data_IF_820485280717
#
_entry.id   IF_820485280717
#
_cell.length_a   1.000
_cell.length_b   1.000
_cell.length_c   1.000
_cell.angle_alpha   90.00
_cell.angle_beta   90.00
_cell.angle_gamma   90.00
#
_symmetry.space_group_name_H-M   'P 1'
#
loop_
_entity.id
_entity.type
_entity.pdbx_description
1 polymer ?
#
# COMPACT_ATOMS: atom_id res chain seq x y z
N UNK A 1 -11.49 11.74 -13.26
CA UNK A 1 -10.24 11.68 -12.26
C UNK A 1 -9.23 11.16 -12.65
N UNK A 2 -8.79 10.05 -13.02
CA UNK A 2 -7.48 9.31 -13.84
C UNK A 2 -6.98 10.34 -15.28
N UNK A 3 -7.89 10.97 -16.13
CA UNK A 3 -7.04 11.74 -17.19
C UNK A 3 -6.89 13.30 -16.51
N UNK A 4 -7.42 13.67 -15.41
CA UNK A 4 -7.21 15.05 -14.39
C UNK A 4 -5.99 14.78 -13.36
N UNK A 5 -5.59 13.75 -13.09
CA UNK A 5 -4.84 13.24 -12.22
C UNK A 5 -3.53 12.93 -13.01
N UNK A 6 -3.13 12.68 -14.19
CA UNK A 6 -2.50 12.51 -15.24
C UNK A 6 -1.79 14.11 -15.70
N UNK A 7 -3.04 14.66 -16.07
CA UNK A 7 -2.60 16.16 -16.16
C UNK A 7 -2.29 16.75 -15.25
N UNK A 8 -2.38 16.58 -14.14
CA UNK A 8 -1.79 17.10 -12.88
C UNK A 8 -0.49 17.12 -13.01
N UNK A 9 0.10 15.90 -12.89
CA UNK A 9 1.26 15.78 -12.93
C UNK A 9 1.98 15.74 -14.44
N UNK A 10 1.41 16.11 -15.42
CA UNK A 10 2.28 16.89 -16.49
C UNK A 10 2.68 18.18 -15.99
N UNK A 11 1.70 19.13 -15.35
CA UNK A 11 1.99 20.28 -15.16
C UNK A 11 2.70 20.74 -14.33
N UNK A 12 3.30 19.15 -13.70
CA UNK A 12 4.05 19.52 -12.57
C UNK A 12 5.75 19.13 -12.77
N UNK A 13 5.77 18.91 -13.84
CA UNK A 13 7.04 17.91 -14.66
C UNK A 13 6.72 16.53 -13.83
N UNK A 14 6.36 15.84 -13.37
CA UNK A 14 6.62 14.99 -12.34
C UNK A 14 6.04 13.62 -13.33
N UNK A 15 5.97 12.66 -12.35
CA UNK A 15 5.90 11.39 -13.11
C UNK A 15 4.92 10.38 -11.68
N UNK A 16 3.99 9.42 -12.75
CA UNK A 16 3.03 8.85 -12.41
C UNK A 16 3.06 7.53 -12.07
N UNK A 17 3.44 6.39 -11.07
CA UNK A 17 2.93 4.74 -11.53
C UNK A 17 1.23 5.00 -11.49
N UNK A 18 1.35 3.54 -12.52
CA UNK A 18 -0.53 3.72 -12.69
C UNK A 18 -0.45 1.92 -12.30
N UNK A 19 -1.08 1.44 -11.21
CA UNK A 19 -0.71 0.19 -10.31
C UNK A 19 -1.82 -0.86 -11.43
N UNK A 20 -1.68 -1.94 -12.29
CA UNK A 20 -3.22 -2.50 -12.93
C UNK A 20 -2.53 -3.95 -12.56
N UNK A 21 -3.12 -4.66 -12.01
CA UNK A 21 -2.56 -6.26 -11.16
C UNK A 21 -2.90 -7.51 -12.43
N UNK A 22 -2.80 -7.26 -13.45
CA UNK A 22 -3.31 -7.88 -14.51
C UNK A 22 -2.45 -8.16 -15.67
N UNK A 23 -1.47 -8.57 -15.57
CA UNK A 23 -0.84 -8.94 -16.88
C UNK A 23 -1.46 -8.83 -18.13
N UNK A 24 -2.28 -9.60 -18.88
CA UNK A 24 -3.05 -9.94 -19.22
C UNK A 24 -3.86 -8.94 -19.97
N UNK A 25 -4.22 -7.62 -19.28
CA UNK A 25 -4.87 -6.56 -20.32
C UNK A 25 -4.03 -4.99 -19.98
N UNK A 26 -2.89 -5.11 -19.31
CA UNK A 26 -2.30 -4.14 -19.33
C UNK A 26 -2.14 -3.07 -20.27
N UNK A 27 -2.00 -4.03 -21.56
CA UNK A 27 -1.19 -2.95 -22.69
C UNK A 27 -2.82 -2.42 -23.19
N UNK A 28 -3.93 -2.90 -23.25
CA UNK A 28 -5.00 -2.02 -23.20
C UNK A 28 -5.36 -1.08 -22.26
N UNK A 29 -5.45 -1.64 -21.40
CA UNK A 29 -5.19 -0.55 -19.86
C UNK A 29 -4.23 0.91 -20.58
N UNK A 30 -3.28 0.34 -20.59
CA UNK A 30 -2.04 2.09 -21.22
C UNK A 30 -2.73 2.24 -22.69
N UNK A 31 -3.72 1.76 -23.42
CA UNK A 31 -3.65 1.97 -24.95
C UNK A 31 -5.14 3.20 -24.36
N UNK A 32 -5.54 2.75 -23.01
CA UNK A 32 -7.04 3.65 -22.92
C UNK A 32 -6.70 4.86 -22.34
N UNK A 33 -5.45 4.89 -21.49
CA UNK A 33 -4.97 5.54 -20.99
C UNK A 33 -4.48 6.90 -21.98
N UNK A 34 -3.46 6.09 -22.86
CA UNK A 34 -3.20 7.08 -24.20
C UNK A 34 -4.68 7.24 -24.76
N UNK A 35 -5.54 6.96 -24.67
CA UNK A 35 -6.79 7.66 -25.71
C UNK A 35 -7.10 8.79 -24.97
N UNK A 36 -7.07 8.88 -23.27
CA UNK A 36 -7.82 9.59 -23.00
C UNK A 36 -6.41 11.38 -22.39
N UNK A 37 -5.28 10.89 -22.55
CA UNK A 37 -4.29 11.82 -22.37
C UNK A 37 -3.24 11.60 -23.39
N UNK A 38 -3.63 11.61 -24.85
CA UNK A 38 -2.80 11.71 -25.65
C UNK A 38 -1.48 12.51 -25.78
N UNK A 39 -1.26 13.43 -24.33
CA UNK A 39 0.24 14.38 -24.56
C UNK A 39 1.08 13.43 -23.63
N UNK A 40 0.31 12.79 -22.53
CA UNK A 40 1.43 11.70 -21.51
C UNK A 40 1.81 10.75 -22.58
N UNK A 41 3.19 10.69 -22.02
CA UNK A 41 3.82 9.70 -22.40
C UNK A 41 4.36 8.44 -21.61
N UNK A 42 3.63 7.05 -22.04
CA UNK A 42 2.95 6.48 -21.17
C UNK A 42 4.01 5.27 -21.78
N UNK A 43 4.56 4.07 -20.77
CA UNK A 43 5.08 2.76 -20.81
C UNK A 43 4.83 1.98 -19.78
N UNK A 44 4.79 0.78 -20.38
CA UNK A 44 4.26 -0.65 -19.78
C UNK A 44 5.55 -1.43 -19.16
N UNK A 45 5.15 -2.12 -17.96
CA UNK A 45 6.13 -2.95 -17.20
C UNK A 45 5.62 -3.76 -16.29
N UNK A 46 6.26 -4.74 -16.32
CA UNK A 46 5.12 -5.67 -15.76
C UNK A 46 6.58 -7.02 -15.89
N UNK A 47 6.33 -7.91 -14.40
CA UNK A 47 7.16 -9.20 -14.05
C UNK A 47 7.03 -10.59 -16.10
N UNK A 48 6.18 -10.64 -16.50
CA UNK A 48 6.51 -11.16 -17.97
C UNK A 48 7.34 -10.46 -18.78
N UNK A 49 7.38 -9.85 -18.54
CA UNK A 49 8.97 -9.13 -19.48
C UNK A 49 10.04 -9.75 -19.68
N UNK A 50 10.83 -9.87 -20.56
CA UNK A 50 12.67 -10.56 -20.53
C UNK A 50 13.18 -9.38 -19.53
N UNK A 51 13.57 -9.76 -18.85
CA UNK A 51 14.84 -8.62 -17.84
C UNK A 51 15.27 -7.55 -18.60
N UNK A 52 15.83 -7.84 -19.94
CA UNK A 52 16.84 -6.55 -20.09
C UNK A 52 15.57 -5.50 -20.96
N UNK A 53 14.29 -5.97 -21.27
CA UNK A 53 13.56 -5.18 -21.59
C UNK A 53 12.40 -4.29 -20.59
N UNK A 54 12.73 -4.95 -19.27
CA UNK A 54 12.28 -4.71 -18.22
C UNK A 54 13.01 -3.53 -17.47
N UNK A 55 14.40 -3.76 -17.52
CA UNK A 55 14.94 -2.66 -17.19
C UNK A 55 15.40 -1.45 -18.37
N UNK A 56 15.29 -1.74 -19.61
CA UNK A 56 15.53 -0.46 -20.21
C UNK A 56 14.39 0.65 -20.02
N UNK A 57 13.29 -0.41 -19.70
CA UNK A 57 11.68 0.54 -19.91
C UNK A 57 12.10 1.17 -18.67
N UNK A 58 12.46 0.87 -17.19
CA UNK A 58 12.34 1.59 -16.25
C UNK A 58 13.60 2.59 -16.26
N UNK A 59 14.78 1.91 -16.99
CA UNK A 59 15.66 3.09 -16.69
C UNK A 59 15.37 4.23 -17.10
N UNK A 60 14.37 4.22 -18.65
CA UNK A 60 13.79 4.97 -19.67
C UNK A 60 12.81 6.13 -18.59
N UNK A 61 12.05 5.05 -17.80
CA UNK A 61 11.12 5.58 -17.42
C UNK A 61 11.56 6.91 -15.94
N UNK A 62 12.99 5.80 -15.45
CA UNK A 62 13.96 7.05 -13.90
C UNK A 62 14.11 8.40 -15.16
N UNK A 63 14.73 8.14 -16.39
CA UNK A 63 15.62 9.25 -16.92
C UNK A 63 14.59 10.21 -17.13
N UNK A 64 13.37 9.96 -17.62
CA UNK A 64 12.10 11.16 -17.87
C UNK A 64 11.51 11.35 -19.27
N UNK A 65 12.14 10.16 -19.58
CA UNK A 65 11.39 9.37 -21.23
C UNK A 65 10.05 9.71 -21.42
N UNK A 66 9.10 8.97 -20.27
CA UNK A 66 7.68 8.59 -20.13
C UNK A 66 7.45 9.46 -18.42
N UNK A 67 6.44 9.83 -18.48
CA UNK A 67 5.52 10.08 -17.67
C UNK A 67 4.49 9.77 -17.09
N UNK A 68 4.20 8.74 -17.36
CA UNK A 68 3.08 7.59 -16.79
C UNK A 68 3.98 5.99 -17.15
N UNK A 69 4.14 5.07 -16.17
CA UNK A 69 4.67 3.76 -16.15
C UNK A 69 3.02 2.81 -15.58
N UNK A 70 2.82 2.19 -16.25
CA UNK A 70 1.67 1.31 -16.20
C UNK A 70 2.38 -0.27 -15.81
N UNK A 71 2.49 -0.38 -14.21
CA UNK A 71 2.69 -1.87 -13.90
C UNK A 71 1.89 -2.80 -13.22
N UNK A 72 1.93 -3.79 -13.10
CA UNK A 72 1.12 -5.06 -12.68
C UNK A 72 1.73 -4.59 -10.69
N UNK A 73 3.22 -4.44 -10.53
CA UNK A 73 3.50 -4.66 -8.83
C UNK A 73 4.65 -3.71 -9.22
N UNK A 74 4.64 -3.27 -8.34
CA UNK A 74 6.47 -2.26 -7.96
C UNK A 74 7.43 -3.12 -8.53
N UNK A 75 7.99 -2.43 -9.31
CA UNK A 75 9.26 -3.02 -9.53
C UNK A 75 9.99 -2.73 -8.22
N UNK A 76 10.34 -3.62 -8.18
CA UNK A 76 11.74 -3.97 -6.70
C UNK A 76 12.89 -3.25 -7.61
N UNK A 77 12.99 -2.32 -8.13
CA UNK A 77 14.50 -1.79 -9.17
C UNK A 77 15.46 -1.24 -7.88
N UNK A 78 14.74 -1.33 -6.79
CA UNK A 78 16.28 -0.51 -5.82
C UNK A 78 16.22 1.20 -5.97
N UNK A 79 15.78 1.25 -7.48
CA UNK A 79 16.00 2.60 -7.87
C UNK A 79 15.01 4.13 -7.08
N UNK A 80 15.84 4.88 -6.46
CA UNK A 80 14.94 5.54 -6.05
C UNK A 80 14.19 6.86 -7.50
N UNK A 81 13.03 6.90 -7.14
CA UNK A 81 12.41 7.81 -8.69
C UNK A 81 11.64 8.97 -7.59
N UNK A 82 12.36 9.70 -7.70
CA UNK A 82 12.02 11.20 -6.74
C UNK A 82 11.29 11.88 -7.48
N UNK A 83 10.72 11.89 -8.82
CA UNK A 83 10.29 12.59 -9.64
C UNK A 83 8.46 11.98 -9.60
N UNK A 84 8.30 10.58 -9.01
CA UNK A 84 7.19 10.17 -8.74
C UNK A 84 6.23 10.58 -7.50
N UNK A 85 5.39 11.03 -8.18
CA UNK A 85 4.68 12.23 -7.49
C UNK A 85 3.30 11.65 -7.17
N UNK A 86 2.72 10.97 -8.01
CA UNK A 86 1.22 10.14 -7.94
C UNK A 86 1.10 8.89 -8.45
N UNK A 87 0.57 8.11 -7.32
CA UNK A 87 0.16 6.45 -7.54
C UNK A 87 -1.28 6.66 -7.79
N UNK A 88 -1.25 5.84 -8.95
CA UNK A 88 -2.70 5.16 -9.10
C UNK A 88 -2.98 4.01 -8.83
N UNK A 89 -3.98 3.48 -8.26
CA UNK A 89 -4.12 1.50 -8.20
C UNK A 89 -5.91 0.96 -8.53
N UNK A 90 -5.78 0.75 -9.86
CA UNK A 90 -6.88 0.38 -10.70
C UNK A 90 -8.22 -0.39 -9.62
N UNK A 91 -7.50 -1.43 -8.88
CA UNK A 91 -7.99 -2.20 -8.26
C UNK A 91 -7.31 -2.37 -6.76
N UNK A 92 -7.54 -1.09 -5.92
CA UNK A 92 -6.87 -1.40 -5.06
C UNK A 92 -7.77 -2.16 -3.61
N UNK A 93 -9.04 -2.73 -4.08
CA UNK A 93 -9.94 -3.50 -3.27
C UNK A 93 -9.10 -5.29 -3.60
N UNK A 94 -8.15 -5.04 -4.27
CA UNK A 94 -8.05 -6.70 -4.71
C UNK A 94 -6.49 -6.77 -4.04
N UNK A 95 -5.55 -5.46 -3.54
CA UNK A 95 -4.64 -5.64 -3.02
C UNK A 95 -4.30 -5.46 -1.59
N UNK A 96 -3.55 -6.04 -1.10
CA UNK A 96 -3.57 -6.36 0.39
C UNK A 96 -3.06 -4.96 1.55
N UNK A 97 -3.63 -4.55 2.62
CA UNK A 97 -2.87 -3.61 3.20
C UNK A 97 -1.49 -2.85 2.73
N UNK A 98 -0.77 -4.21 3.77
CA UNK A 98 0.79 -3.67 3.54
C UNK A 98 1.56 -3.57 2.37
N UNK A 99 0.78 -4.16 1.16
CA UNK A 99 1.07 -3.73 -0.40
C UNK A 99 0.49 -2.49 -0.78
N UNK A 100 -0.66 -2.05 -0.56
CA UNK A 100 -1.03 -0.40 -0.45
C UNK A 100 -0.32 0.18 0.39
N UNK A 101 0.14 -0.06 1.65
CA UNK A 101 1.20 0.79 2.11
C UNK A 101 2.66 0.99 1.47
N UNK A 102 2.70 -0.14 1.21
CA UNK A 102 4.33 0.12 0.39
C UNK A 102 4.58 0.75 -1.25
N UNK A 103 3.01 0.07 -2.05
CA UNK A 103 2.83 1.60 -2.84
C UNK A 103 2.90 3.07 -2.85
N UNK A 104 1.91 2.72 -1.72
CA UNK A 104 2.47 4.56 -1.07
C UNK A 104 3.54 5.02 -0.61
N UNK A 105 4.88 4.92 0.21
CA UNK A 105 5.67 4.76 0.14
C UNK A 105 6.65 5.03 -1.08
N UNK A 106 6.40 4.79 -2.16
CA UNK A 106 7.17 4.64 -3.51
C UNK A 106 7.08 6.29 -3.92
N UNK A 107 6.08 6.91 -3.60
CA UNK A 107 5.33 8.14 -4.30
C UNK A 107 6.25 9.48 -3.22
N UNK A 108 6.69 10.34 -3.37
CA UNK A 108 6.31 11.80 -2.93
C UNK A 108 8.09 11.73 -1.81
N UNK A 109 8.86 11.46 -2.43
CA UNK A 109 10.55 11.28 -1.94
C UNK A 109 11.10 12.90 -1.84
N UNK A 110 10.86 13.41 -3.17
CA UNK A 110 11.31 15.11 -3.20
C UNK A 110 10.42 15.71 -2.29
N UNK A 111 10.29 16.26 -1.91
CA UNK A 111 9.32 17.57 -1.12
C UNK A 111 8.35 17.76 -1.73
N UNK A 112 7.79 17.31 -2.72
CA UNK A 112 6.92 17.82 -3.56
C UNK A 112 5.48 16.69 -2.63
N UNK A 113 4.10 17.47 -3.20
CA UNK A 113 2.92 16.99 -2.73
C UNK A 113 2.90 15.51 -3.42
N UNK A 114 2.11 14.51 -2.90
CA UNK A 114 2.05 13.17 -3.29
C UNK A 114 0.88 12.88 -2.75
N UNK A 115 -0.06 12.56 -4.09
CA UNK A 115 -1.16 12.02 -4.13
C UNK A 115 -1.19 10.44 -4.33
N UNK A 116 -2.22 9.64 -3.71
CA UNK A 116 -2.48 8.54 -4.03
C UNK A 116 -4.09 8.05 -4.63
N UNK A 117 -4.28 7.78 -5.55
CA UNK A 117 -5.66 7.40 -6.02
C UNK A 117 -5.82 6.08 -5.77
N UNK A 118 -6.72 5.67 -5.45
CA UNK A 118 -6.94 4.05 -4.92
C UNK A 118 -8.23 3.78 -5.24
N UNK A 119 -8.80 3.58 -6.97
CA UNK A 119 -9.71 3.06 -7.22
C UNK A 119 -10.67 1.35 -6.99
N UNK A 120 -11.60 1.37 -7.02
CA UNK A 120 -12.82 -0.22 -7.19
C UNK A 120 -13.82 0.36 -7.70
N UNK A 121 -13.98 -0.64 -8.90
CA UNK A 121 -15.43 -0.59 -9.25
C UNK A 121 -16.58 -0.61 -8.74
N UNK A 122 -17.52 0.58 -9.44
CA UNK A 122 -18.94 1.01 -8.55
C UNK A 122 -19.93 0.15 -8.29
N UNK A 123 -19.86 -0.69 -9.15
CA UNK A 123 -20.93 -2.15 -9.54
C UNK A 123 -20.33 -3.39 -8.55
N UNK A 124 -19.03 -3.14 -7.66
CA UNK A 124 -18.66 -4.32 -6.70
C UNK A 124 -18.49 -3.75 -5.43
N UNK A 125 -19.71 -5.04 -4.85
CA UNK A 125 -19.81 -4.70 -3.37
C UNK A 125 -18.36 -5.34 -2.56
N UNK A 126 -18.01 -3.77 -2.13
CA UNK A 126 -16.87 -4.35 -1.36
C UNK A 126 -17.11 -5.22 -0.36
N UNK A 127 -16.22 -6.50 -0.26
CA UNK A 127 -16.13 -7.28 1.13
C UNK A 127 -15.85 -6.00 2.58
N UNK A 128 -16.39 -6.72 3.92
CA UNK A 128 -16.01 -5.39 4.96
C UNK A 128 -14.55 -5.59 5.02
N UNK A 129 -13.68 -6.69 4.48
CA UNK A 129 -12.18 -6.72 5.10
C UNK A 129 -11.53 -5.75 3.74
N UNK A 130 -12.30 -5.29 2.34
CA UNK A 130 -11.93 -5.24 1.72
C UNK A 130 -12.24 -3.46 1.80
N UNK A 131 -13.42 -2.99 2.73
CA UNK A 131 -13.54 -1.68 3.14
C UNK A 131 -13.02 -1.15 3.92
N UNK A 132 -12.56 -1.85 5.06
CA UNK A 132 -11.50 -1.53 6.42
C UNK A 132 -10.26 -1.40 5.63
N UNK A 133 -9.60 -2.15 4.61
CA UNK A 133 -8.20 -1.99 4.42
C UNK A 133 -8.25 -0.55 3.62
N UNK A 134 -9.40 0.04 2.70
CA UNK A 134 -8.73 0.83 2.06
C UNK A 134 -9.32 2.28 2.85
N UNK A 135 -10.47 2.20 3.98
CA UNK A 135 -11.08 3.29 5.01
C UNK A 135 -9.35 3.57 5.80
N UNK A 136 -8.21 2.28 6.28
CA UNK A 136 -7.10 2.27 6.75
C UNK A 136 -6.34 2.92 6.32
N UNK A 137 -5.66 2.55 5.36
CA UNK A 137 -4.79 3.11 4.26
C UNK A 137 -4.98 5.07 3.79
N UNK A 138 -6.48 5.13 3.48
CA UNK A 138 -6.98 6.33 3.75
C UNK A 138 -6.86 6.97 4.74
N UNK A 139 -6.79 7.05 6.04
CA UNK A 139 -6.96 7.64 6.97
C UNK A 139 -5.35 7.82 7.72
N UNK A 140 -4.45 6.56 7.20
CA UNK A 140 -3.07 6.48 7.87
C UNK A 140 -2.14 7.76 6.82
N UNK A 141 -2.35 8.78 6.71
CA UNK A 141 -2.21 9.69 6.23
C UNK A 141 -0.63 10.20 6.90
N UNK A 142 -0.43 9.92 7.70
CA UNK A 142 0.68 10.47 9.04
C UNK A 142 2.05 9.42 8.59
N UNK A 143 3.30 10.34 8.33
CA UNK A 143 4.73 9.67 8.52
C UNK A 143 5.14 9.14 9.63
N UNK A 144 5.20 7.78 9.16
CA UNK A 144 5.50 6.55 10.21
C UNK A 144 3.94 5.61 11.19
N UNK A 145 3.32 5.60 9.97
CA UNK A 145 1.59 5.36 10.06
C UNK A 145 2.34 3.10 9.64
N UNK A 146 3.52 3.17 9.19
CA UNK A 146 3.54 1.69 9.01
C UNK A 146 3.72 0.56 10.14
N UNK A 147 3.68 0.62 11.53
CA UNK A 147 3.55 0.15 12.62
C UNK A 147 1.76 0.00 12.76
N UNK A 148 1.13 1.13 12.82
CA UNK A 148 -0.43 0.77 12.85
C UNK A 148 -1.17 0.41 11.82
N UNK A 149 -0.38 0.73 10.48
CA UNK A 149 -1.03 -0.04 9.45
C UNK A 149 -0.79 -1.67 9.65
N UNK A 150 0.26 -2.22 10.02
CA UNK A 150 0.16 -3.71 10.51
C UNK A 150 0.26 -4.13 11.39
N UNK A 151 -0.29 -3.24 12.17
CA UNK A 151 -1.47 -4.21 13.41
C UNK A 151 -2.65 -4.30 13.05
N UNK A 152 -3.56 -2.93 11.85
CA UNK A 152 -4.54 -2.99 11.52
C UNK A 152 -4.73 -4.35 10.24
N UNK A 153 -3.77 -4.48 9.87
CA UNK A 153 -3.68 -5.38 8.75
C UNK A 153 -3.97 -7.12 9.49
N UNK A 154 -3.13 -7.01 10.74
CA UNK A 154 -3.24 -8.24 11.76
C UNK A 154 -4.84 -8.63 12.35
N UNK A 155 -5.43 -7.13 12.32
CA UNK A 155 -6.24 -7.40 13.33
C UNK A 155 -7.85 -7.53 12.14
N UNK A 156 -7.25 -7.32 10.92
CA UNK A 156 -8.51 -7.28 9.52
C UNK A 156 -8.51 -8.82 8.95
N UNK A 157 -7.28 -9.25 9.25
CA UNK A 157 -7.00 -10.71 8.39
C UNK A 157 -7.30 -11.62 9.81
N UNK A 158 -7.73 -11.51 11.10
CA UNK A 158 -8.18 -12.01 11.98
C UNK A 158 -6.78 -12.91 12.44
N UNK A 159 -5.74 -12.71 13.21
CA UNK A 159 -4.51 -13.25 13.85
C UNK A 159 -4.54 -14.73 14.09
N UNK A 160 -5.43 -15.24 13.69
CA UNK A 160 -5.75 -16.77 13.38
C UNK A 160 -5.18 -16.98 12.15
N UNK A 161 -4.35 -16.45 11.14
CA UNK A 161 -4.03 -16.69 10.10
C UNK A 161 -2.34 -16.68 10.54
N UNK A 162 -1.78 -16.20 11.80
CA UNK A 162 -0.50 -15.98 11.58
C UNK A 162 0.06 -17.17 12.79
N UNK A 163 -1.19 -17.86 13.29
CA UNK A 163 -0.74 -18.82 14.54
C UNK A 163 -1.30 -20.36 14.30
N UNK A 164 -2.49 -20.36 13.56
CA UNK A 164 -2.90 -21.54 13.42
C UNK A 164 -4.13 -21.49 13.87
N UNK A 165 -5.20 -22.25 12.59
CA UNK A 165 -6.75 -22.21 12.60
C UNK A 165 -7.84 -22.65 14.31
N UNK A 166 -6.64 -22.37 14.76
CA UNK A 166 -7.58 -22.50 17.02
C UNK A 166 -7.72 -21.00 17.68
N UNK A 167 -6.89 -20.34 17.00
CA UNK A 167 -6.62 -18.81 17.64
C UNK A 167 -7.45 -17.94 17.45
N UNK A 168 -8.50 -17.60 16.13
CA UNK A 168 -8.78 -16.10 15.86
C UNK A 168 -9.69 -15.65 16.45
N UNK A 169 -10.70 -16.33 17.56
CA UNK A 169 -11.66 -15.59 18.11
C UNK A 169 -10.65 -15.50 19.76
N UNK A 170 -9.65 -15.43 20.20
CA UNK A 170 -9.15 -14.91 20.98
C UNK A 170 -8.60 -13.31 21.22
N UNK A 171 -8.34 -12.93 19.70
CA UNK A 171 -7.35 -11.20 19.71
C UNK A 171 -9.06 -10.94 19.70
N UNK A 172 -9.53 -11.19 18.68
CA UNK A 172 -11.11 -10.21 19.02
C UNK A 172 -11.88 -9.95 20.11
N UNK A 173 -11.94 -11.49 21.11
CA UNK A 173 -12.01 -11.50 22.31
C UNK A 173 -11.23 -10.49 23.62
N UNK A 174 -10.39 -10.16 23.04
CA UNK A 174 -9.00 -9.84 24.78
C UNK A 174 -9.06 -8.19 24.39
N UNK A 175 -8.34 -8.00 22.84
CA UNK A 175 -8.06 -6.74 22.22
C UNK A 175 -6.55 -6.92 22.09
N UNK A 176 -6.64 -5.89 20.88
CA UNK A 176 -5.02 -5.95 20.31
C UNK A 176 -3.84 -5.52 21.19
N UNK A 177 -3.66 -4.80 22.42
CA UNK A 177 -3.03 -4.40 23.38
C UNK A 177 -2.80 -5.45 24.51
N UNK A 178 -3.70 -5.88 24.65
CA UNK A 178 -3.99 -6.64 25.59
C UNK A 178 -2.74 -8.36 25.10
N UNK A 179 -3.09 -8.72 24.36
CA UNK A 179 -2.72 -9.91 22.87
C UNK A 179 -0.98 -8.96 22.87
N UNK A 180 -0.97 -7.95 22.55
CA UNK A 180 0.58 -7.96 22.10
C UNK A 180 1.33 -7.89 23.81
N UNK A 181 0.72 -7.43 24.65
CA UNK A 181 1.35 -7.65 26.09
C UNK A 181 1.39 -9.38 26.63
N UNK A 182 0.58 -9.87 26.47
CA UNK A 182 0.69 -11.30 26.39
C UNK A 182 1.55 -12.18 25.85
N UNK A 183 1.94 -11.55 24.53
CA UNK A 183 3.07 -11.88 23.81
C UNK A 183 4.53 -11.68 24.23
N UNK A 184 4.47 -10.34 24.08
CA UNK A 184 5.27 -10.04 25.13
C UNK A 184 5.74 -10.25 26.36
N UNK A 185 5.52 -10.72 27.09
CA UNK A 185 5.77 -11.38 28.80
C UNK A 185 5.51 -13.13 27.79
N UNK A 186 5.43 -13.91 27.24
CA UNK A 186 5.24 -15.13 27.11
C UNK A 186 7.28 -15.00 26.35
N UNK A 187 7.39 -14.12 25.59
CA UNK A 187 8.67 -14.06 25.13
C UNK A 187 9.65 -13.51 25.72
N UNK A 188 9.63 -12.66 26.95
CA UNK A 188 10.24 -12.23 27.92
C UNK A 188 10.72 -13.71 28.85
N UNK A 189 9.51 -14.34 29.45
CA UNK A 189 9.51 -15.72 29.99
C UNK A 189 10.58 -16.67 29.22
N UNK A 190 10.09 -17.08 27.69
CA UNK A 190 11.08 -17.48 26.84
C UNK A 190 12.80 -17.36 26.99
N UNK A 191 13.23 -16.24 27.27
CA UNK A 191 14.27 -15.72 26.99
C UNK A 191 14.96 -15.49 28.50
N UNK A 192 14.25 -16.31 29.65
CA UNK A 192 14.23 -15.55 30.85
C UNK A 192 14.72 -14.39 31.39
N UNK A 193 14.31 -13.41 30.70
CA UNK A 193 14.38 -12.00 31.25
C UNK A 193 13.31 -12.33 32.27
N UNK A 194 13.29 -11.28 32.99
CA UNK A 194 12.56 -10.49 34.06
C UNK A 194 11.00 -9.74 33.74
N UNK A 195 9.85 -10.00 33.53
CA UNK A 195 8.70 -9.78 32.97
C UNK A 195 8.93 -8.37 33.83
N UNK A 196 8.66 -7.16 32.99
CA UNK A 196 8.43 -5.57 33.73
C UNK A 196 6.85 -5.75 34.40
N UNK A 197 6.77 -5.41 35.43
CA UNK A 197 5.20 -5.48 36.38
C UNK A 197 4.85 -4.82 35.35
N UNK A 198 3.27 -5.22 35.51
CA UNK A 198 2.48 -4.05 34.43
C UNK A 198 2.24 -3.20 35.65
N UNK A 199 1.89 -1.57 35.49
CA UNK A 199 1.83 -0.85 36.10
C UNK A 199 -0.04 -0.60 36.31
N UNK A 200 -0.01 -0.99 37.21
CA UNK A 200 -1.47 -0.80 38.08
C UNK A 200 -1.78 0.46 38.02
N UNK A 201 -2.88 1.45 36.85
CA UNK A 201 -3.16 2.59 37.05
C UNK A 201 -4.38 2.24 37.96
N UNK A 202 -4.75 2.97 39.00
CA UNK A 202 -6.17 3.20 39.75
C UNK A 202 -6.39 4.48 39.20
N UNK A 203 -7.43 4.32 38.73
CA UNK A 203 -7.97 5.85 38.22
C UNK A 203 -9.44 5.32 39.56
N UNK A 204 -9.28 6.63 40.11
CA UNK A 204 -10.10 6.96 41.28
C UNK A 204 -10.96 8.22 40.73
N UNK A 205 -12.19 8.02 40.27
CA UNK A 205 -13.40 8.62 39.94
C UNK A 205 -13.93 9.24 40.81
N UNK A 206 -14.05 10.54 41.72
CA UNK A 206 -14.36 11.02 42.77
C UNK A 206 -16.25 10.83 42.22
N UNK A 207 -16.83 10.75 43.07
CA UNK A 207 -18.66 11.02 43.33
C UNK A 207 -18.79 12.25 43.57
#
# INVERSE_FOLDING_TARGET
AVAEAIRRELLREGQMFFVHNRVRDIEHVAERLNGLVPEARIAVAHGQMDEGTLERVVVDFWEGKFDVLVCTTIIESGIDMPSVNTLVVDRADLLGLGQLHQLRGRVGRAGQRAYAYLFHPEDVVLSEEAYERLKTIGEATELGSGFRIAMRDLEIRGAGNLLGTGQSGHIAAVGYDLYCQMVTEAVAELKGEKVPEPLQIAIEVPG
#
